data_IF_124148672164
#
_entry.id   IF_124148672164
#
_cell.length_a   1.000
_cell.length_b   1.000
_cell.length_c   1.000
_cell.angle_alpha   90.00
_cell.angle_beta   90.00
_cell.angle_gamma   90.00
#
_symmetry.space_group_name_H-M   'P 1'
#
loop_
_entity.id
_entity.type
_entity.pdbx_description
1 polymer ?
#
# COMPACT_ATOMS: atom_id res chain seq x y z
N UNK A 1 -18.77 -27.50 2.96
CA UNK A 1 -17.67 -28.57 2.48
C UNK A 1 -18.49 -29.83 3.23
N UNK A 2 -18.97 -30.62 4.59
CA UNK A 2 -18.87 -31.93 4.84
C UNK A 2 -20.44 -32.22 4.12
N UNK A 3 -21.46 -31.20 4.38
CA UNK A 3 -22.59 -31.50 3.56
C UNK A 3 -22.88 -32.05 2.27
N UNK A 4 -21.82 -31.46 1.35
CA UNK A 4 -21.91 -31.38 0.26
C UNK A 4 -20.58 -32.44 -0.54
N UNK A 5 -20.08 -33.12 0.42
CA UNK A 5 -19.14 -34.06 0.21
C UNK A 5 -19.46 -35.78 -0.39
N UNK A 6 -20.82 -35.73 0.47
CA UNK A 6 -21.78 -37.22 0.11
C UNK A 6 -22.84 -36.94 0.27
N UNK A 7 -23.50 -36.45 -0.91
CA UNK A 7 -24.79 -35.67 -0.55
C UNK A 7 -25.90 -36.80 -0.73
N UNK A 8 -25.46 -37.90 -0.78
CA UNK A 8 -26.38 -39.29 -0.67
C UNK A 8 -26.37 -39.67 0.84
N UNK A 9 -25.61 -38.74 1.37
CA UNK A 9 -25.78 -39.47 3.40
C UNK A 9 -26.68 -38.89 3.68
N UNK A 10 -26.62 -37.06 3.32
CA UNK A 10 -27.92 -36.14 3.45
C UNK A 10 -29.05 -35.68 2.59
N UNK A 11 -29.03 -36.46 2.05
CA UNK A 11 -29.80 -36.37 1.04
C UNK A 11 -30.55 -34.91 0.33
N UNK A 12 -29.42 -34.78 -0.04
CA UNK A 12 -28.77 -33.55 -1.02
C UNK A 12 -29.57 -33.44 -2.48
N UNK A 13 -30.37 -32.90 -3.07
CA UNK A 13 -30.63 -33.56 -4.35
C UNK A 13 -29.83 -32.49 -5.35
N UNK A 14 -29.15 -32.75 -6.36
CA UNK A 14 -28.35 -31.68 -7.40
C UNK A 14 -29.54 -30.80 -8.58
N UNK A 15 -29.53 -29.67 -8.20
CA UNK A 15 -30.51 -29.21 -9.77
C UNK A 15 -30.47 -29.99 -10.74
N UNK A 16 -31.06 -30.48 -11.07
CA UNK A 16 -31.58 -31.14 -13.01
C UNK A 16 -32.09 -29.73 -14.02
N UNK A 17 -31.45 -29.72 -14.82
CA UNK A 17 -31.71 -28.63 -15.61
C UNK A 17 -32.31 -29.90 -16.54
N UNK A 18 -33.27 -29.08 -17.50
CA UNK A 18 -34.14 -29.90 -18.71
C UNK A 18 -34.20 -29.06 -19.60
N UNK A 19 -33.70 -29.75 -20.79
CA UNK A 19 -33.82 -28.91 -22.06
C UNK A 19 -34.95 -29.50 -23.21
N UNK A 20 -35.44 -29.19 -23.76
CA UNK A 20 -36.58 -28.89 -24.62
C UNK A 20 -35.74 -28.79 -25.94
N UNK A 21 -35.85 -29.99 -27.17
CA UNK A 21 -35.37 -29.80 -27.67
C UNK A 21 -36.30 -29.29 -29.46
N UNK A 22 -36.25 -28.13 -30.02
CA UNK A 22 -36.95 -27.61 -30.90
C UNK A 22 -36.17 -28.39 -32.62
N UNK A 23 -37.23 -28.61 -33.42
CA UNK A 23 -36.11 -29.12 -34.56
C UNK A 23 -35.78 -27.69 -35.18
N UNK A 24 -34.60 -27.98 -35.45
CA UNK A 24 -34.01 -26.48 -36.23
C UNK A 24 -34.83 -25.81 -37.87
N UNK A 25 -35.24 -27.18 -38.83
CA UNK A 25 -36.09 -26.99 -39.59
C UNK A 25 -37.19 -26.31 -39.95
N UNK A 26 -37.82 -26.67 -38.88
CA UNK A 26 -39.86 -26.45 -38.69
C UNK A 26 -39.83 -25.93 -37.36
N UNK A 27 -39.29 -25.41 -36.59
CA UNK A 27 -39.20 -24.90 -35.23
C UNK A 27 -40.37 -25.06 -34.34
N UNK A 28 -40.89 -26.52 -34.86
CA UNK A 28 -41.51 -27.16 -33.66
C UNK A 28 -40.79 -27.95 -32.71
N UNK A 29 -41.38 -28.19 -31.50
CA UNK A 29 -41.33 -28.71 -30.04
C UNK A 29 -40.92 -29.94 -31.12
N UNK A 30 -39.46 -30.90 -30.15
CA UNK A 30 -39.67 -32.32 -30.38
C UNK A 30 -39.88 -32.83 -29.21
N UNK A 31 -40.77 -33.75 -28.61
CA UNK A 31 -41.20 -34.09 -27.56
C UNK A 31 -39.78 -35.26 -26.96
N UNK A 32 -38.88 -34.91 -26.99
CA UNK A 32 -37.63 -35.33 -25.74
C UNK A 32 -37.47 -34.52 -24.97
N UNK A 33 -37.36 -35.05 -23.90
CA UNK A 33 -37.14 -34.17 -22.90
C UNK A 33 -35.32 -34.70 -22.50
N UNK A 34 -34.25 -33.94 -22.80
CA UNK A 34 -32.40 -34.07 -22.70
C UNK A 34 -32.70 -33.60 -20.72
N UNK A 35 -32.06 -34.35 -19.79
CA UNK A 35 -31.78 -34.20 -18.94
C UNK A 35 -30.25 -33.98 -18.50
N UNK A 36 -29.72 -33.56 -17.45
CA UNK A 36 -28.40 -33.49 -17.56
C UNK A 36 -27.83 -34.20 -16.03
N UNK A 37 -27.18 -35.58 -16.70
CA UNK A 37 -26.58 -36.29 -15.34
C UNK A 37 -25.59 -35.81 -14.44
N UNK A 38 -25.64 -35.67 -13.49
CA UNK A 38 -24.38 -35.31 -12.63
C UNK A 38 -23.97 -36.27 -11.30
N UNK A 39 -22.99 -36.60 -11.33
CA UNK A 39 -21.95 -37.67 -10.60
C UNK A 39 -22.01 -36.73 -9.36
N UNK A 40 -22.31 -37.02 -8.04
CA UNK A 40 -21.81 -36.19 -6.99
C UNK A 40 -20.70 -36.64 -6.49
N UNK A 41 -19.93 -37.72 -6.88
CA UNK A 41 -18.77 -38.48 -6.79
C UNK A 41 -17.49 -37.87 -7.65
N UNK A 42 -17.95 -37.31 -9.11
CA UNK A 42 -16.87 -36.73 -9.82
C UNK A 42 -16.54 -36.01 -9.41
N UNK A 43 -15.57 -34.83 -9.54
CA UNK A 43 -14.53 -33.63 -9.37
C UNK A 43 -15.09 -32.73 -10.44
N UNK A 44 -15.39 -33.18 -11.34
CA UNK A 44 -15.36 -32.34 -12.86
C UNK A 44 -17.13 -31.89 -12.54
N UNK A 45 -18.21 -32.33 -11.59
CA UNK A 45 -19.27 -32.41 -11.46
C UNK A 45 -19.71 -31.81 -9.99
N UNK A 46 -18.63 -31.89 -8.95
CA UNK A 46 -18.80 -31.57 -8.04
C UNK A 46 -17.30 -31.20 -7.41
N UNK A 47 -17.30 -29.61 -7.31
CA UNK A 47 -16.28 -29.58 -6.95
C UNK A 47 -16.05 -29.50 -5.15
N UNK A 48 -16.96 -29.98 -4.43
CA UNK A 48 -16.75 -30.62 -3.21
C UNK A 48 -16.45 -31.84 -2.82
N UNK A 49 -16.34 -32.48 -3.87
CA UNK A 49 -15.76 -34.25 -3.56
C UNK A 49 -14.66 -34.11 -2.99
N UNK A 50 -13.61 -33.07 -3.17
CA UNK A 50 -11.99 -33.25 -2.72
C UNK A 50 -12.49 -32.01 -1.70
N UNK A 51 -11.01 -32.05 -0.98
CA UNK A 51 -11.15 -30.59 -0.28
C UNK A 51 -10.49 -29.43 -0.26
N UNK A 52 -10.06 -29.69 -1.67
CA UNK A 52 -8.65 -28.21 -1.92
C UNK A 52 -9.73 -27.76 -3.32
N UNK A 53 -10.21 -28.57 -4.10
CA UNK A 53 -10.97 -27.91 -4.89
C UNK A 53 -12.14 -27.65 -4.01
N UNK A 54 -12.80 -27.98 -2.60
CA UNK A 54 -14.26 -27.23 -2.44
C UNK A 54 -13.24 -25.88 -1.64
N UNK A 55 -12.21 -25.49 -1.39
CA UNK A 55 -11.58 -24.36 -0.82
C UNK A 55 -11.33 -23.57 -2.41
N UNK A 56 -10.67 -23.94 -3.41
CA UNK A 56 -10.97 -23.53 -4.72
C UNK A 56 -12.45 -22.42 -5.02
N UNK A 57 -13.48 -23.61 -4.59
CA UNK A 57 -14.67 -22.80 -4.93
C UNK A 57 -15.05 -21.77 -4.30
N UNK A 58 -14.78 -22.34 -2.67
CA UNK A 58 -15.39 -21.43 -1.53
C UNK A 58 -14.53 -19.94 -1.66
N UNK A 59 -12.92 -19.71 -2.25
CA UNK A 59 -12.31 -18.69 -2.36
C UNK A 59 -12.98 -17.71 -3.31
N UNK A 60 -14.15 -18.58 -4.64
CA UNK A 60 -14.60 -17.45 -5.69
C UNK A 60 -16.15 -17.03 -4.97
N UNK A 61 -15.96 -17.63 -3.51
CA UNK A 61 -17.43 -16.64 -3.08
C UNK A 61 -17.00 -14.89 -3.05
N UNK A 62 -15.68 -14.62 -3.04
CA UNK A 62 -15.22 -13.47 -3.26
C UNK A 62 -15.83 -12.38 -4.23
N UNK A 63 -15.56 -13.18 -5.35
CA UNK A 63 -16.14 -13.00 -6.48
C UNK A 63 -17.47 -12.76 -6.49
N UNK A 64 -18.40 -13.08 -5.55
CA UNK A 64 -19.90 -13.55 -5.94
C UNK A 64 -20.20 -14.81 -6.83
N UNK A 65 -18.79 -15.39 -6.73
CA UNK A 65 -19.49 -16.93 -7.67
C UNK A 65 -19.83 -17.89 -6.85
N UNK A 66 -20.65 -18.55 -6.88
CA UNK A 66 -21.45 -19.52 -6.04
C UNK A 66 -22.08 -21.06 -6.73
N UNK A 67 -20.67 -21.62 -7.13
CA UNK A 67 -20.84 -22.86 -7.60
C UNK A 67 -21.61 -23.79 -6.69
N UNK A 68 -21.41 -23.83 -5.40
CA UNK A 68 -22.99 -24.68 -4.39
C UNK A 68 -23.77 -24.19 -5.06
N UNK A 69 -24.51 -23.23 -4.50
CA UNK A 69 -25.85 -22.75 -5.08
C UNK A 69 -26.28 -22.92 -5.84
N UNK A 70 -26.03 -23.15 -6.94
CA UNK A 70 -25.85 -23.29 -8.42
C UNK A 70 -26.30 -24.54 -8.95
N UNK A 71 -25.32 -25.02 -8.41
CA UNK A 71 -25.39 -26.93 -8.29
C UNK A 71 -26.15 -27.82 -7.11
N UNK A 72 -26.43 -27.07 -6.26
CA UNK A 72 -27.46 -28.00 -5.13
C UNK A 72 -28.73 -27.36 -5.36
N UNK A 73 -30.04 -28.50 -5.16
CA UNK A 73 -31.32 -28.06 -4.46
C UNK A 73 -31.41 -28.30 -2.92
N UNK A 74 -31.01 -27.26 -2.38
CA UNK A 74 -30.62 -27.22 -0.82
C UNK A 74 -30.92 -26.08 0.18
N UNK A 75 -32.09 -26.00 0.94
CA UNK A 75 -32.04 -24.72 1.78
C UNK A 75 -31.08 -23.96 2.58
N UNK A 76 -30.10 -25.17 2.72
CA UNK A 76 -29.21 -24.91 3.76
C UNK A 76 -28.28 -24.48 3.32
N UNK A 77 -27.88 -24.89 1.83
CA UNK A 77 -27.13 -23.90 0.97
C UNK A 77 -26.61 -22.55 0.60
N UNK A 78 -28.46 -22.29 0.31
CA UNK A 78 -29.14 -20.65 -0.02
C UNK A 78 -28.75 -19.80 1.45
N UNK A 79 -29.50 -20.51 2.27
CA UNK A 79 -28.99 -19.78 3.71
C UNK A 79 -27.38 -19.33 4.08
N UNK A 80 -26.10 -20.29 4.09
CA UNK A 80 -24.95 -20.45 3.84
C UNK A 80 -24.43 -18.82 2.95
N UNK A 81 -24.93 -19.34 1.47
CA UNK A 81 -24.26 -18.50 1.18
C UNK A 81 -25.03 -17.10 1.19
N UNK A 82 -25.53 -17.07 1.52
CA UNK A 82 -26.58 -15.72 2.34
C UNK A 82 -25.18 -14.60 3.46
N UNK A 83 -25.37 -15.51 4.04
CA UNK A 83 -24.59 -15.46 5.48
C UNK A 83 -22.89 -15.36 4.84
N UNK A 84 -22.46 -15.97 4.18
CA UNK A 84 -21.26 -15.99 3.43
C UNK A 84 -20.66 -14.70 2.74
N UNK A 85 -21.86 -14.29 1.99
CA UNK A 85 -21.62 -12.51 1.64
C UNK A 85 -22.26 -11.98 2.01
N UNK A 86 -23.11 -11.58 2.80
CA UNK A 86 -23.13 -10.66 3.80
C UNK A 86 -21.68 -10.72 4.68
N UNK A 87 -21.08 -11.75 5.21
CA UNK A 87 -19.87 -11.15 5.93
C UNK A 87 -18.46 -10.89 4.78
N UNK A 88 -18.19 -11.52 4.09
CA UNK A 88 -17.55 -11.32 2.77
C UNK A 88 -17.61 -10.04 2.60
N UNK A 89 -18.67 -9.22 2.32
CA UNK A 89 -19.23 -7.70 2.00
C UNK A 89 -19.08 -6.82 2.88
N UNK A 90 -19.27 -7.32 4.43
CA UNK A 90 -19.64 -6.46 4.87
C UNK A 90 -17.98 -6.12 6.05
N UNK A 91 -17.96 -7.37 6.41
CA UNK A 91 -16.51 -7.54 7.21
C UNK A 91 -15.17 -7.86 6.46
N UNK A 92 -15.44 -8.17 5.62
CA UNK A 92 -13.55 -8.69 5.04
C UNK A 92 -13.44 -7.55 4.23
N UNK A 93 -14.42 -7.20 3.20
CA UNK A 93 -14.12 -5.68 2.24
C UNK A 93 -13.93 -4.60 2.98
N UNK A 94 -14.69 -4.41 3.91
CA UNK A 94 -14.77 -2.94 5.16
C UNK A 94 -13.01 -2.87 5.60
N UNK A 95 -12.86 -3.99 6.01
CA UNK A 95 -11.32 -4.14 6.98
C UNK A 95 -10.50 -4.16 5.51
N UNK A 96 -10.38 -4.62 4.72
CA UNK A 96 -9.54 -4.87 3.24
C UNK A 96 -9.23 -3.18 3.15
N UNK A 97 -10.48 -2.42 2.85
CA UNK A 97 -10.45 -1.55 2.32
C UNK A 97 -10.04 -0.50 3.15
N UNK A 98 -9.89 0.11 4.44
CA UNK A 98 -9.69 0.49 5.80
C UNK A 98 -7.79 0.29 5.88
N UNK A 99 -7.19 -1.42 5.56
CA UNK A 99 -6.46 -1.73 5.45
C UNK A 99 -5.76 -1.12 4.72
N UNK A 100 -6.07 -1.01 3.09
CA UNK A 100 -4.95 -0.72 1.75
C UNK A 100 -5.10 1.26 1.93
N UNK A 101 -6.22 1.76 2.97
CA UNK A 101 -6.30 2.89 2.88
C UNK A 101 -4.97 2.98 3.83
N UNK A 102 -5.05 2.87 4.87
CA UNK A 102 -4.07 2.78 5.70
C UNK A 102 -2.55 2.83 5.40
N UNK A 103 -2.11 1.90 4.51
CA UNK A 103 -1.07 1.79 3.98
C UNK A 103 -0.79 2.41 3.12
N UNK A 104 -1.74 2.98 2.38
CA UNK A 104 -1.49 4.24 1.80
C UNK A 104 -1.34 5.51 1.53
N UNK A 105 -1.94 6.02 2.94
CA UNK A 105 -1.34 7.18 3.29
C UNK A 105 0.15 7.38 3.55
N UNK A 106 0.68 6.27 4.16
CA UNK A 106 2.28 6.36 4.55
C UNK A 106 3.00 5.95 3.43
N UNK A 107 2.17 5.13 2.37
CA UNK A 107 3.24 4.92 1.35
C UNK A 107 3.11 6.22 0.62
N UNK A 108 2.37 7.15 0.39
CA UNK A 108 1.64 8.23 -0.68
C UNK A 108 2.93 8.95 -0.26
N UNK A 109 3.27 9.17 1.60
CA UNK A 109 4.36 10.27 1.66
C UNK A 109 5.58 9.86 1.50
N UNK A 110 5.98 8.53 1.63
CA UNK A 110 7.42 8.15 1.15
C UNK A 110 7.08 8.13 -0.67
N UNK A 111 6.18 7.69 -1.56
CA UNK A 111 6.21 7.78 -2.92
C UNK A 111 6.36 9.07 -3.41
N UNK A 112 5.85 9.98 -2.47
CA UNK A 112 6.08 11.30 -3.11
C UNK A 112 7.19 11.81 -3.36
N UNK A 113 8.01 11.35 -1.26
CA UNK A 113 9.31 11.93 -1.68
C UNK A 113 10.49 11.02 -2.40
N UNK A 114 10.23 10.24 -2.95
CA UNK A 114 10.89 8.84 -3.94
C UNK A 114 11.07 9.55 -4.65
N UNK A 115 9.60 10.09 -5.44
CA UNK A 115 9.09 10.91 -6.67
C UNK A 115 10.19 12.06 -6.70
N UNK A 116 10.57 13.08 -5.70
CA UNK A 116 11.17 14.12 -5.86
C UNK A 116 12.72 13.77 -5.64
N UNK A 117 13.02 12.69 -5.27
CA UNK A 117 14.36 12.30 -5.59
C UNK A 117 15.17 11.83 -6.79
N UNK A 118 13.90 11.06 -7.40
CA UNK A 118 14.36 10.23 -8.17
C UNK A 118 14.01 11.15 -9.50
N UNK A 119 13.20 12.51 -9.06
CA UNK A 119 13.55 13.73 -10.56
C UNK A 119 14.43 14.21 -10.21
N UNK A 120 14.77 14.71 -8.90
CA UNK A 120 16.46 15.28 -8.99
C UNK A 120 17.71 14.39 -9.24
N UNK A 121 17.88 13.39 -9.03
CA UNK A 121 18.63 12.26 -10.02
C UNK A 121 18.57 12.32 -11.05
N UNK A 122 17.63 12.00 -12.03
CA UNK A 122 17.73 12.40 -13.51
C UNK A 122 18.03 13.59 -13.75
N UNK A 123 17.64 14.65 -12.82
CA UNK A 123 18.18 15.98 -13.54
C UNK A 123 19.78 16.59 -13.34
N UNK A 124 20.10 15.76 -12.13
CA UNK A 124 21.85 15.31 -12.33
C UNK A 124 22.42 14.87 -12.74
N UNK A 125 22.07 13.35 -13.19
CA UNK A 125 22.40 12.93 -14.34
C UNK A 125 22.68 13.73 -15.85
N UNK A 126 20.99 14.52 -16.42
CA UNK A 126 21.09 15.20 -17.47
C UNK A 126 22.39 16.53 -17.28
N UNK A 127 22.32 17.18 -16.41
CA UNK A 127 23.27 18.06 -16.18
C UNK A 127 24.54 17.82 -16.29
N UNK A 128 25.31 16.47 -15.65
CA UNK A 128 26.13 15.93 -15.99
C UNK A 128 27.18 15.67 -17.30
N UNK A 129 25.77 15.21 -18.08
CA UNK A 129 25.99 14.45 -19.26
C UNK A 129 26.17 16.06 -20.49
N UNK A 130 25.37 16.78 -20.38
CA UNK A 130 25.66 18.36 -20.90
C UNK A 130 26.49 19.00 -20.88
N UNK A 131 26.96 19.11 -19.57
CA UNK A 131 28.11 19.65 -18.99
C UNK A 131 29.50 19.63 -19.66
N UNK A 132 29.68 18.02 -19.66
CA UNK A 132 31.03 16.98 -20.43
C UNK A 132 30.67 17.18 -22.09
N UNK A 133 29.50 17.33 -23.07
CA UNK A 133 29.02 16.90 -24.22
C UNK A 133 29.19 18.66 -25.28
N UNK A 134 28.27 19.19 -24.70
CA UNK A 134 27.14 19.96 -25.26
C UNK A 134 27.20 21.74 -24.77
N UNK A 135 28.39 22.18 -23.79
CA UNK A 135 27.84 23.43 -23.74
C UNK A 135 29.66 24.24 -23.20
N UNK A 136 30.09 25.25 -23.79
CA UNK A 136 31.12 25.77 -23.36
C UNK A 136 30.95 26.15 -21.74
N UNK A 137 31.69 25.91 -20.93
CA UNK A 137 31.47 26.33 -19.23
C UNK A 137 31.57 27.84 -19.14
N UNK A 138 29.97 28.60 -19.11
CA UNK A 138 29.89 29.50 -18.65
C UNK A 138 30.01 29.78 -17.23
N UNK A 139 31.05 30.74 -16.79
CA UNK A 139 31.43 30.87 -16.01
C UNK A 139 30.64 31.15 -14.89
N UNK A 140 30.86 30.27 -13.58
CA UNK A 140 30.24 30.35 -12.34
C UNK A 140 29.74 31.52 -12.13
N UNK A 141 28.33 31.64 -11.84
CA UNK A 141 27.70 33.04 -11.13
C UNK A 141 28.26 33.32 -9.95
N UNK A 142 28.82 34.77 -9.91
CA UNK A 142 29.35 35.18 -8.82
C UNK A 142 28.25 35.38 -7.64
N UNK A 143 27.16 35.27 -7.83
CA UNK A 143 25.88 35.79 -7.09
C UNK A 143 24.64 34.61 -7.43
N UNK A 144 24.47 33.88 -6.18
CA UNK A 144 22.91 33.06 -6.38
C UNK A 144 22.06 33.76 -5.84
N UNK A 145 21.12 34.31 -6.95
CA UNK A 145 19.61 35.00 -7.14
C UNK A 145 18.63 33.59 -6.94
N UNK A 146 17.70 34.02 -5.82
CA UNK A 146 16.65 33.19 -5.83
C UNK A 146 15.83 33.87 -5.93
N UNK A 147 15.20 33.69 -7.26
CA UNK A 147 14.03 34.43 -7.38
C UNK A 147 12.62 33.24 -7.58
N UNK A 148 12.31 33.29 -6.35
CA UNK A 148 10.90 32.33 -5.98
C UNK A 148 10.00 32.93 -5.09
N UNK A 149 8.76 33.43 -5.41
CA UNK A 149 7.86 34.06 -5.02
C UNK A 149 6.64 32.87 -4.50
N UNK A 150 7.49 32.77 -3.39
CA UNK A 150 6.47 31.06 -2.77
C UNK A 150 5.72 31.76 -1.39
N UNK A 151 4.92 31.63 -1.62
CA UNK A 151 4.03 32.00 -0.35
C UNK A 151 3.78 31.32 0.84
N UNK A 152 4.86 30.27 0.90
CA UNK A 152 5.74 29.50 2.33
C UNK A 152 6.76 30.60 2.63
N UNK A 153 7.62 31.25 1.73
CA UNK A 153 8.34 32.17 2.25
C UNK A 153 8.08 33.31 2.72
N UNK A 154 6.71 34.04 2.06
CA UNK A 154 6.25 35.20 2.79
C UNK A 154 5.45 34.94 4.04
N UNK A 155 4.68 34.33 4.29
CA UNK A 155 4.61 33.63 5.59
C UNK A 155 5.72 33.14 6.49
N UNK A 156 6.81 32.48 6.11
CA UNK A 156 7.93 32.46 7.07
C UNK A 156 8.39 33.60 7.55
N UNK A 157 8.74 34.65 6.39
CA UNK A 157 9.28 35.91 6.49
C UNK A 157 8.53 36.60 7.83
N UNK A 158 7.19 36.57 7.45
CA UNK A 158 6.25 37.54 8.55
C UNK A 158 6.53 36.85 9.39
N UNK A 159 6.59 35.48 9.97
CA UNK A 159 6.51 34.73 11.31
C UNK A 159 7.72 35.13 11.63
N UNK A 160 9.35 35.52 11.05
CA UNK A 160 10.46 35.57 11.26
C UNK A 160 10.68 36.75 11.90
N UNK A 161 10.08 37.99 11.29
CA UNK A 161 9.62 39.25 11.30
C UNK A 161 8.77 39.75 12.85
N UNK A 162 8.08 38.61 13.07
CA UNK A 162 7.39 38.72 14.86
C UNK A 162 8.18 38.19 15.93
N UNK A 163 8.74 36.98 15.80
CA UNK A 163 9.79 36.73 17.05
C UNK A 163 10.68 37.26 17.17
N UNK A 164 10.83 37.64 18.38
CA UNK A 164 12.06 38.97 18.80
C UNK A 164 13.34 37.81 18.66
N UNK A 165 13.53 36.47 18.99
CA UNK A 165 14.14 35.28 19.26
C UNK A 165 15.12 34.88 17.52
N UNK A 166 16.33 34.30 18.32
CA UNK A 166 16.85 33.86 16.72
C UNK A 166 16.01 32.65 16.53
N UNK A 167 16.29 32.55 14.50
CA UNK A 167 15.92 31.16 14.15
C UNK A 167 16.44 29.60 14.66
N UNK A 168 17.21 29.76 15.54
CA UNK A 168 17.80 28.72 16.12
C UNK A 168 17.95 28.58 17.96
N UNK A 169 16.92 29.46 18.43
CA UNK A 169 17.34 29.69 19.93
C UNK A 169 17.29 28.57 20.40
N UNK A 170 15.69 27.77 19.79
CA UNK A 170 15.83 26.34 20.21
C UNK A 170 16.69 25.41 19.97
N UNK A 171 17.27 25.41 19.20
CA UNK A 171 17.92 23.93 18.82
C UNK A 171 19.89 24.43 19.41
N UNK A 172 20.01 25.95 19.75
CA UNK A 172 20.79 26.74 20.19
C UNK A 172 21.12 25.92 22.09
N UNK A 173 19.71 26.09 22.48
CA UNK A 173 19.20 25.68 23.80
C UNK A 173 19.84 24.66 24.08
N UNK A 174 18.73 23.75 22.56
CA UNK A 174 19.47 21.83 22.69
C UNK A 174 21.15 21.43 22.72
N UNK A 175 21.60 22.36 21.93
CA UNK A 175 22.93 22.21 21.70
C UNK A 175 23.85 22.48 23.20
N UNK A 176 23.21 23.83 23.73
CA UNK A 176 24.17 24.05 25.30
C UNK A 176 23.27 22.80 26.35
N UNK A 177 22.42 22.02 26.04
CA UNK A 177 21.77 21.70 27.05
C UNK A 177 22.98 19.80 27.35
N UNK A 178 23.18 19.53 25.57
CA UNK A 178 23.63 18.47 25.34
C UNK A 178 25.15 18.88 25.66
N UNK A 179 25.68 19.85 25.71
CA UNK A 179 27.45 20.52 25.92
C UNK A 179 26.90 20.11 27.65
N UNK A 180 26.22 20.38 28.14
CA UNK A 180 26.05 20.63 29.57
C UNK A 180 25.99 19.16 29.76
N UNK A 181 25.58 18.42 29.69
CA UNK A 181 25.22 17.00 29.98
C UNK A 181 26.18 16.21 29.56
N UNK A 182 27.24 16.50 28.12
CA UNK A 182 28.52 16.24 27.91
C UNK A 182 29.74 16.22 28.79
N UNK A 183 29.62 17.52 29.23
CA UNK A 183 31.18 17.97 30.11
C UNK A 183 30.91 17.40 31.53
N UNK A 184 29.55 17.16 32.20
CA UNK A 184 29.06 16.52 33.45
C UNK A 184 29.61 15.13 33.45
N UNK A 185 29.49 14.20 32.23
CA UNK A 185 29.89 12.92 32.13
C UNK A 185 31.28 13.30 32.16
N UNK A 186 31.89 13.60 31.23
CA UNK A 186 33.84 13.86 30.88
C UNK A 186 34.71 14.63 32.06
N UNK A 187 34.01 14.74 33.33
CA UNK A 187 35.01 15.33 34.31
C UNK A 187 35.50 14.41 35.44
N UNK A 188 34.59 12.72 35.12
CA UNK A 188 34.89 11.96 35.69
C UNK A 188 36.21 10.93 35.01
N UNK A 189 35.91 11.70 33.99
CA UNK A 189 37.27 10.81 33.21
C UNK A 189 38.71 11.45 33.02
N UNK A 190 39.69 11.19 33.86
CA UNK A 190 40.75 11.84 33.50
C UNK A 190 41.92 11.93 32.33
N UNK A 191 40.93 10.95 31.41
CA UNK A 191 41.87 11.27 30.09
C UNK A 191 40.76 11.63 28.43
N UNK A 192 40.04 12.64 29.17
CA UNK A 192 39.08 13.27 27.98
C UNK A 192 40.28 13.58 26.97
N UNK A 193 40.20 13.24 25.56
CA UNK A 193 40.52 13.44 25.04
C UNK A 193 40.55 14.80 23.73
N UNK A 194 39.94 15.24 24.21
CA UNK A 194 39.14 16.78 23.56
C UNK A 194 39.74 18.23 24.52
N UNK A 195 40.79 18.52 25.37
CA UNK A 195 41.46 19.16 25.74
C UNK A 195 41.86 20.34 24.80
N UNK A 196 40.67 20.96 24.60
CA UNK A 196 40.82 22.50 23.94
C UNK A 196 41.87 23.31 24.66
N UNK A 197 43.03 23.29 24.78
CA UNK A 197 44.34 24.71 25.33
C UNK A 197 43.37 25.87 24.22
N UNK A 198 42.79 26.71 24.93
CA UNK A 198 42.85 28.19 24.59
C UNK A 198 43.78 29.07 23.92
N UNK A 199 44.90 28.30 23.30
CA UNK A 199 45.81 29.48 22.83
C UNK A 199 45.10 30.44 21.94
N UNK A 200 44.91 31.43 22.77
CA UNK A 200 44.68 32.86 22.34
C UNK A 200 46.05 33.33 21.93
N UNK A 201 45.70 33.27 20.36
CA UNK A 201 46.82 33.99 19.52
C UNK A 201 46.20 34.95 19.26
N UNK A 202 47.09 36.06 20.18
CA UNK A 202 46.98 37.61 20.24
C UNK A 202 47.54 37.77 18.56
N UNK A 203 47.22 38.41 17.72
CA UNK A 203 47.85 39.41 16.83
C UNK A 203 48.09 41.16 17.00
N UNK A 204 48.99 40.71 17.96
CA UNK A 204 49.61 42.07 17.71
C UNK A 204 49.76 42.95 16.52
N UNK A 205 49.12 44.10 15.93
CA UNK A 205 49.19 44.69 15.20
C UNK A 205 50.66 46.07 15.86
N UNK A 206 51.47 46.11 15.42
CA UNK A 206 52.35 47.11 15.73
C UNK A 206 53.27 47.57 14.19
N UNK A 207 52.94 48.62 14.17
CA UNK A 207 53.42 49.55 13.39
C UNK A 207 54.69 49.20 12.09
#
# INVERSE_FOLDING_TARGET
FILLQHPTFTNVAPKINEFSVTNSTTKEPIDITVTGAIDPSDRLDNPNSNIIDSLISSYFWIGGSYVQRDTWDFWAVEALTLLASIFVVTVLQNMFIAFMGGIYSDAHVQASNALLRFRAENISDYEALDDVHFLPLTPDPKYICYIGHSSSYETWKKLSETKTHTLYHKYEEKITEIKGLYVDENLNDKNSLWKWDDVIIDHDADK
#
